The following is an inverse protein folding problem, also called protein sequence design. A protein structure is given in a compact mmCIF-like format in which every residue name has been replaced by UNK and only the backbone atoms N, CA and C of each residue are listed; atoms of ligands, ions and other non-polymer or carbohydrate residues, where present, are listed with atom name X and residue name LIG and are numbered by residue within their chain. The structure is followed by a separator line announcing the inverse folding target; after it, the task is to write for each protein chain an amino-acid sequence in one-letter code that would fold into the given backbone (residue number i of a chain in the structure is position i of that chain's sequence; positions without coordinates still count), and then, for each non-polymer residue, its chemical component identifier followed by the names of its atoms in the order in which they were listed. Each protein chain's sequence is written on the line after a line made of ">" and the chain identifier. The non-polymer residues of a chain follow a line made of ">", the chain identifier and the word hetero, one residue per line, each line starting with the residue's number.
data_IF_645057436388
#
_entry.id   IF_645057436388
#
_cell.length_a   1.000
_cell.length_b   1.000
_cell.length_c   1.000
_cell.angle_alpha   90.00
_cell.angle_beta   90.00
_cell.angle_gamma   90.00
#
_symmetry.space_group_name_H-M   'P 1'
#
loop_
_entity.id
_entity.type
_entity.pdbx_description
1 polymer ?
#
# COMPACT_ATOMS: atom_id res chain seq x y z
N UNK A 1 -14.91 16.19 8.87
CA UNK A 1 -13.38 16.07 8.12
C UNK A 1 -12.48 14.74 8.88
N UNK A 2 -12.69 14.67 10.16
CA UNK A 2 -12.11 13.59 10.58
C UNK A 2 -12.46 12.06 9.95
N UNK A 3 -13.96 12.12 9.92
CA UNK A 3 -13.94 10.43 9.37
C UNK A 3 -13.78 10.23 7.46
N UNK A 4 -13.59 11.63 6.73
CA UNK A 4 -12.69 11.55 5.42
C UNK A 4 -11.45 11.35 5.48
N UNK A 5 -10.63 11.92 6.15
CA UNK A 5 -9.21 11.89 6.73
C UNK A 5 -9.04 10.50 6.61
N UNK A 6 -9.75 10.02 7.73
CA UNK A 6 -9.39 8.39 8.27
C UNK A 6 -10.05 7.71 7.03
N UNK A 7 -10.91 7.89 6.58
CA UNK A 7 -11.42 6.51 5.20
C UNK A 7 -10.41 6.76 4.55
N UNK A 8 -9.51 8.18 4.00
CA UNK A 8 -8.95 8.31 3.03
C UNK A 8 -7.62 7.56 3.36
N UNK A 9 -7.12 7.60 4.60
CA UNK A 9 -5.74 7.15 5.27
C UNK A 9 -6.03 5.32 5.78
N UNK A 10 -7.25 5.40 5.85
CA UNK A 10 -7.32 3.64 5.84
C UNK A 10 -7.54 2.59 4.58
N UNK A 11 -7.61 3.30 3.50
CA UNK A 11 -7.93 2.86 2.08
C UNK A 11 -6.68 2.23 2.21
N UNK A 12 -6.98 0.90 1.92
CA UNK A 12 -5.28 0.21 0.71
C UNK A 12 -4.84 0.80 -0.47
N UNK A 13 -3.78 1.00 -1.15
CA UNK A 13 -3.35 1.67 -1.91
C UNK A 13 -2.05 1.98 -2.22
N UNK A 14 -1.18 0.96 -2.42
CA UNK A 14 0.21 1.00 -2.45
C UNK A 14 0.14 1.33 -3.67
N UNK A 15 1.59 1.75 -4.22
CA UNK A 15 1.95 2.43 -5.74
C UNK A 15 1.50 0.95 -6.81
N UNK A 16 0.92 1.57 -7.58
CA UNK A 16 0.31 0.57 -9.02
C UNK A 16 -0.81 -0.12 -8.60
N UNK A 17 -1.19 0.32 -7.57
CA UNK A 17 -2.51 -0.63 -6.87
C UNK A 17 -3.87 0.63 -6.46
N UNK A 18 -3.89 1.62 -6.82
CA UNK A 18 -4.41 2.77 -6.17
C UNK A 18 -6.12 2.86 -6.46
N UNK A 19 -6.45 2.06 -6.87
CA UNK A 19 -7.54 1.22 -7.74
C UNK A 19 -8.79 1.86 -6.70
N UNK A 20 -8.61 0.86 -5.06
CA UNK A 20 -9.34 1.74 -4.23
C UNK A 20 -9.47 2.68 -3.74
N UNK A 21 -8.16 3.66 -3.65
CA UNK A 21 -8.32 4.84 -3.03
C UNK A 21 -8.96 5.94 -4.27
N UNK A 22 -8.61 5.55 -5.18
CA UNK A 22 -9.07 6.56 -6.90
C UNK A 22 -10.54 6.33 -6.64
N UNK A 23 -11.28 5.44 -6.46
CA UNK A 23 -12.97 5.13 -6.14
C UNK A 23 -13.60 6.04 -5.35
N UNK A 24 -13.06 6.01 -4.04
CA UNK A 24 -13.44 6.05 -2.58
C UNK A 24 -13.12 7.94 -3.31
N UNK A 25 -11.64 8.72 -3.67
CA UNK A 25 -11.87 9.64 -3.96
C UNK A 25 -12.56 10.55 -5.37
N UNK A 26 -13.02 9.50 -6.19
CA UNK A 26 -14.21 9.88 -7.06
C UNK A 26 -15.29 10.02 -6.87
N UNK A 27 -15.51 9.08 -5.54
CA UNK A 27 -16.90 9.24 -5.12
C UNK A 27 -17.25 10.63 -4.35
N UNK A 28 -15.92 10.88 -3.31
CA UNK A 28 -16.20 12.11 -2.83
C UNK A 28 -16.41 13.28 -3.52
N UNK A 29 -15.90 13.32 -5.10
CA UNK A 29 -15.30 14.47 -5.64
C UNK A 29 -16.72 14.75 -6.89
N UNK A 30 -17.11 13.69 -7.19
CA UNK A 30 -18.46 13.94 -8.16
C UNK A 30 -18.82 14.58 -8.42
N UNK A 31 -19.73 14.98 -7.48
CA UNK A 31 -20.88 16.29 -7.21
C UNK A 31 -20.11 17.59 -7.44
N UNK A 32 -18.64 17.99 -6.91
CA UNK A 32 -17.78 18.77 -7.28
C UNK A 32 -17.24 19.47 -8.10
N UNK A 33 -17.01 18.51 -9.37
CA UNK A 33 -16.21 18.32 -10.17
C UNK A 33 -17.02 18.66 -11.70
N UNK A 34 -16.93 19.30 -12.74
CA UNK A 34 -17.43 19.74 -14.25
C UNK A 34 -17.06 18.36 -14.71
N UNK A 35 -16.05 17.87 -14.83
CA UNK A 35 -15.19 16.68 -15.74
C UNK A 35 -14.11 15.65 -14.94
N UNK A 36 -14.68 14.53 -14.85
CA UNK A 36 -13.98 13.78 -13.88
C UNK A 36 -12.82 12.18 -15.30
N UNK A 37 -12.02 11.79 -14.94
CA UNK A 37 -11.56 11.29 -16.17
C UNK A 37 -10.29 10.51 -15.49
N UNK A 38 -9.61 9.33 -15.54
CA UNK A 38 -8.60 8.68 -15.18
C UNK A 38 -8.22 8.06 -16.18
N UNK A 39 -6.88 8.51 -16.21
CA UNK A 39 -5.86 8.64 -18.01
C UNK A 39 -5.33 6.85 -17.28
N UNK A 40 -4.38 6.97 -18.66
CA UNK A 40 -3.85 5.34 -18.85
C UNK A 40 -2.77 5.09 -17.06
N UNK A 41 -2.19 5.75 -16.65
CA UNK A 41 -1.61 5.49 -15.45
C UNK A 41 -1.89 5.32 -13.89
N UNK A 42 -3.56 5.86 -14.44
CA UNK A 42 -4.25 5.76 -13.30
C UNK A 42 -4.38 6.79 -12.21
N UNK A 43 -4.22 7.87 -12.69
CA UNK A 43 -4.44 9.19 -12.26
C UNK A 43 -5.96 10.14 -12.22
N UNK A 44 -6.21 9.81 -11.23
CA UNK A 44 -7.63 10.55 -11.03
C UNK A 44 -7.42 12.12 -11.69
N UNK A 45 -7.88 12.63 -12.65
CA UNK A 45 -7.80 14.42 -12.92
C UNK A 45 -9.34 14.69 -12.57
N UNK A 46 -9.59 15.36 -11.79
CA UNK A 46 -10.54 16.70 -11.90
C UNK A 46 -10.60 18.32 -12.15
N UNK A 47 -11.47 18.30 -13.19
CA UNK A 47 -11.88 19.86 -13.58
C UNK A 47 -12.85 20.34 -13.22
N UNK A 48 -12.80 21.73 -12.26
CA UNK A 48 -13.59 22.70 -12.35
C UNK A 48 -13.40 23.64 -12.81
N UNK A 49 -14.26 24.36 -13.20
CA UNK A 49 -14.24 25.83 -13.87
C UNK A 49 -14.05 25.84 -15.66
N UNK A 50 -15.12 27.06 -16.26
CA UNK A 50 -15.07 26.96 -17.44
C UNK A 50 -14.29 27.25 -18.23
N UNK A 51 -12.83 28.09 -17.58
CA UNK A 51 -11.63 28.93 -18.45
C UNK A 51 -11.04 29.88 -17.85
N UNK A 52 -9.88 30.24 -18.75
CA UNK A 52 -9.22 31.22 -17.58
C UNK A 52 -8.26 30.84 -17.34
N UNK A 53 -7.26 31.59 -16.25
CA UNK A 53 -5.57 30.70 -16.11
C UNK A 53 -6.11 29.14 -14.96
N UNK A 54 -4.98 28.43 -15.73
CA UNK A 54 -5.59 27.09 -15.43
C UNK A 54 -4.53 26.99 -13.90
N UNK A 55 -4.80 26.24 -12.94
CA UNK A 55 -4.35 25.94 -12.04
C UNK A 55 -4.38 24.60 -11.60
N UNK A 56 -3.15 23.85 -11.37
CA UNK A 56 -2.88 22.77 -11.15
C UNK A 56 -2.74 22.21 -9.18
N UNK A 57 -3.56 21.24 -8.59
CA UNK A 57 -3.47 21.20 -7.90
C UNK A 57 -3.26 19.96 -7.66
N UNK A 58 -2.09 19.00 -6.61
CA UNK A 58 -1.72 17.78 -7.00
C UNK A 58 -1.01 17.05 -5.77
N UNK A 59 -1.81 16.08 -5.54
CA UNK A 59 -1.65 15.12 -4.31
C UNK A 59 -1.83 14.07 -4.80
N UNK A 60 -0.63 12.99 -4.64
CA UNK A 60 -0.45 11.65 -4.70
C UNK A 60 -1.63 10.18 -3.73
N UNK A 61 -1.87 10.29 -4.31
CA UNK A 61 -3.16 8.79 -3.83
C UNK A 61 -2.27 7.26 -2.95
N UNK A 62 -1.09 7.35 -3.54
CA UNK A 62 -0.53 5.98 -3.35
C UNK A 62 0.04 6.09 -2.27
N UNK A 63 0.32 4.82 -1.09
CA UNK A 63 1.22 4.82 -0.32
C UNK A 63 2.14 3.95 -0.23
N UNK A 64 3.64 3.92 0.81
CA UNK A 64 4.20 2.91 0.70
C UNK A 64 3.71 1.62 0.94
N UNK A 65 4.37 0.64 0.39
CA UNK A 65 3.75 -0.40 0.60
C UNK A 65 4.98 -1.60 0.65
N UNK A 66 4.75 -3.11 0.74
CA UNK A 66 5.41 -4.27 0.65
C UNK A 66 4.85 -4.82 -0.81
N UNK A 67 5.86 -5.62 -1.63
CA UNK A 67 5.62 -7.08 -2.40
C UNK A 67 5.58 -8.07 -2.24
N UNK A 68 4.67 -9.34 -2.22
CA UNK A 68 5.41 -10.35 -1.76
C UNK A 68 5.78 -10.89 -2.83
N UNK A 69 7.61 -11.40 -3.20
CA UNK A 69 8.07 -11.42 -4.29
C UNK A 69 8.65 -13.49 -4.39
N UNK A 70 8.25 -13.71 -3.05
CA UNK A 70 8.71 -15.67 -2.98
C UNK A 70 7.78 -15.62 -1.87
N UNK A 71 7.12 -17.12 -1.63
CA UNK A 71 7.03 -17.95 -0.92
C UNK A 71 7.97 -19.01 -0.37
N UNK A 72 8.75 -19.06 0.90
CA UNK A 72 10.07 -20.02 1.18
C UNK A 72 9.41 -21.39 1.38
N UNK A 73 9.39 -22.75 0.35
CA UNK A 73 8.81 -23.57 0.13
C UNK A 73 9.03 -24.47 1.86
N UNK A 74 10.32 -24.40 2.55
CA UNK A 74 10.51 -24.53 4.17
C UNK A 74 9.45 -24.21 4.78
N UNK A 75 9.91 -22.92 5.21
CA UNK A 75 9.17 -22.10 6.25
C UNK A 75 7.65 -21.52 6.11
N UNK A 76 7.54 -21.17 4.50
CA UNK A 76 6.43 -20.62 4.70
C UNK A 76 6.05 -19.24 4.94
N UNK A 77 7.62 -18.83 5.12
CA UNK A 77 7.65 -17.47 5.25
C UNK A 77 7.51 -16.53 3.76
N UNK A 78 7.02 -15.44 3.17
CA UNK A 78 7.07 -14.53 2.82
C UNK A 78 8.52 -13.44 2.55
N UNK A 79 9.03 -13.52 1.18
CA UNK A 79 9.93 -12.69 1.42
C UNK A 79 9.07 -11.45 0.13
N UNK A 80 9.42 -10.39 0.62
CA UNK A 80 9.57 -9.21 -0.44
C UNK A 80 10.24 -8.42 -0.62
N UNK A 81 9.78 -7.09 -1.84
CA UNK A 81 10.39 -6.11 -1.98
C UNK A 81 9.97 -4.54 -1.55
N UNK A 82 10.32 -3.69 -1.43
CA UNK A 82 10.13 -2.16 -0.98
C UNK A 82 9.18 -1.80 -2.08
N UNK A 83 8.27 -1.11 -1.59
CA UNK A 83 7.15 -0.25 -2.47
C UNK A 83 7.36 1.30 -1.58
N UNK A 84 8.06 1.98 -2.62
CA UNK A 84 8.68 2.98 -2.10
C UNK A 84 9.81 3.12 -1.35
N UNK A 85 9.72 3.98 -0.03
CA UNK A 85 11.25 4.32 0.74
C UNK A 85 10.14 3.66 2.06
N UNK A 86 10.99 2.72 2.53
CA UNK A 86 10.26 1.97 3.95
C UNK A 86 11.48 1.96 4.69
N UNK A 87 11.17 2.53 6.03
CA UNK A 87 12.42 3.03 6.92
C UNK A 87 12.39 1.37 7.90
N UNK A 88 13.42 0.35 7.36
CA UNK A 88 14.11 -0.66 7.59
C UNK A 88 13.73 -1.16 9.50
N UNK A 89 13.97 -0.23 10.19
CA UNK A 89 14.13 0.14 11.43
C UNK A 89 12.44 0.43 12.14
N UNK A 90 11.49 0.21 11.36
CA UNK A 90 9.53 0.21 11.47
C UNK A 90 9.70 -1.39 11.19
N UNK A 91 10.51 -1.77 10.54
CA UNK A 91 9.73 -3.14 9.75
C UNK A 91 9.49 -3.86 10.79
N UNK A 92 10.19 -4.73 12.03
CA UNK A 92 10.60 -5.66 12.63
C UNK A 92 9.02 -5.20 13.48
N UNK A 93 8.16 -6.43 13.36
CA UNK A 93 7.22 -6.77 14.51
C UNK A 93 5.85 -5.37 13.84
N UNK A 94 6.20 -5.14 12.66
CA UNK A 94 5.14 -4.44 12.02
C UNK A 94 3.82 -5.48 11.24
N UNK A 95 2.64 -5.41 11.44
CA UNK A 95 1.73 -5.58 10.86
C UNK A 95 1.58 -5.27 9.31
N UNK A 96 1.45 -6.14 8.17
CA UNK A 96 0.93 -5.91 7.05
C UNK A 96 0.04 -6.64 6.32
N UNK A 97 -1.19 -5.89 5.49
CA UNK A 97 -2.42 -6.17 5.25
C UNK A 97 -2.08 -6.06 3.34
N UNK A 98 -2.38 -7.39 3.13
CA UNK A 98 -2.32 -7.86 1.78
C UNK A 98 -3.94 -7.48 0.89
N UNK A 99 -3.69 -6.94 -0.41
CA UNK A 99 -5.27 -6.63 -0.79
C UNK A 99 -6.47 -7.71 -0.69
N UNK A 100 -6.09 -8.96 -0.63
CA UNK A 100 -7.40 -9.95 -0.12
C UNK A 100 -7.60 -9.40 1.17
N UNK A 101 -7.15 -9.20 2.16
CA UNK A 101 -7.40 -8.79 3.45
C UNK A 101 -6.28 -10.07 4.42
N UNK A 102 -5.51 -10.16 3.37
CA UNK A 102 -4.70 -11.02 4.78
C UNK A 102 -3.53 -10.41 5.35
N UNK A 103 -3.35 -10.64 6.56
CA UNK A 103 -2.74 -10.16 7.50
C UNK A 103 -1.21 -10.94 7.50
N UNK A 104 -0.17 -9.89 7.83
CA UNK A 104 1.16 -10.63 8.31
C UNK A 104 1.52 -9.84 8.93
N UNK A 105 3.15 -10.50 9.67
CA UNK A 105 3.36 -9.73 10.46
C UNK A 105 5.38 -9.83 10.16
N UNK A 106 5.46 -8.63 9.73
CA UNK A 106 7.39 -8.45 9.42
C UNK A 106 8.25 -9.02 10.57
N UNK A 107 9.00 -9.87 9.84
CA UNK A 107 10.13 -9.99 10.74
C UNK A 107 11.34 -10.32 10.13
N UNK A 108 12.88 -10.48 10.72
CA UNK A 108 13.93 -10.08 10.20
C UNK A 108 14.77 -11.93 11.12
N UNK A 109 15.22 -12.50 10.48
CA UNK A 109 16.59 -13.17 10.97
C UNK A 109 17.43 -12.58 11.32
N UNK A 110 18.40 -13.10 12.43
CA UNK A 110 19.31 -12.54 13.42
C UNK A 110 19.61 -10.94 13.52
N UNK A 111 18.98 -10.93 14.31
CA UNK A 111 18.65 -9.63 15.23
C UNK A 111 19.95 -9.24 16.67
N UNK A 112 20.58 -9.77 16.25
CA UNK A 112 22.03 -9.69 17.00
C UNK A 112 22.62 -8.82 16.67
N UNK A 113 22.49 -7.57 17.00
CA UNK A 113 23.52 -7.05 17.41
C UNK A 113 22.98 -5.30 16.78
N UNK A 114 23.34 -4.31 16.95
CA UNK A 114 23.31 -2.94 16.64
C UNK A 114 22.95 -2.39 15.47
N UNK A 115 23.61 -2.99 14.39
CA UNK A 115 22.93 -2.65 12.81
C UNK A 115 21.63 -3.00 12.63
N UNK A 116 21.17 -2.88 11.19
CA UNK A 116 19.62 -2.30 11.16
C UNK A 116 20.36 -4.07 9.91
N UNK A 117 19.48 -4.96 9.75
CA UNK A 117 19.70 -6.09 9.04
C UNK A 117 19.60 -5.66 7.12
N UNK A 118 20.16 -5.93 6.62
CA UNK A 118 19.41 -6.37 5.00
C UNK A 118 18.49 -6.67 4.82
N UNK A 119 17.37 -5.70 3.47
CA UNK A 119 16.15 -6.27 3.56
C UNK A 119 15.81 -7.06 3.46
N UNK A 120 17.11 -8.42 2.61
CA UNK A 120 17.09 -9.98 2.07
C UNK A 120 17.01 -10.53 3.70
N UNK A 121 17.37 -10.46 4.55
CA UNK A 121 17.14 -10.78 5.85
C UNK A 121 15.65 -10.76 6.68
N UNK A 122 14.85 -9.97 5.87
CA UNK A 122 13.55 -9.67 6.44
C UNK A 122 12.07 -10.61 5.83
N UNK A 123 11.66 -11.19 6.39
CA UNK A 123 10.48 -11.75 6.05
C UNK A 123 9.28 -12.01 6.09
N UNK A 124 7.74 -12.48 5.99
CA UNK A 124 6.40 -12.51 6.37
C UNK A 124 6.35 -13.15 6.70
N UNK A 125 5.73 -13.64 7.90
CA UNK A 125 4.42 -14.74 8.58
C UNK A 125 3.42 -13.99 8.68
N UNK A 126 2.76 -14.68 7.29
CA UNK A 126 1.56 -14.75 7.24
C UNK A 126 0.45 -16.11 7.96
N UNK A 127 1.12 -16.94 8.61
CA UNK A 127 0.39 -17.99 9.32
C UNK A 127 -0.31 -17.81 10.11
N UNK A 128 -1.50 -18.33 10.17
CA UNK A 128 -2.75 -18.09 11.41
C UNK A 128 -2.93 -19.05 12.03
N UNK A 129 -1.87 -19.83 12.33
CA UNK A 129 -1.80 -21.14 13.38
C UNK A 129 -2.44 -22.32 12.62
N UNK A 130 -3.05 -22.48 11.27
CA UNK A 130 -3.82 -23.71 10.73
C UNK A 130 -2.95 -23.68 9.62
N UNK A 131 -2.42 -24.75 9.32
CA UNK A 131 -1.32 -25.43 8.26
C UNK A 131 -1.89 -24.78 6.93
N UNK A 132 -2.94 -23.99 6.69
CA UNK A 132 -3.50 -23.33 5.47
C UNK A 132 -2.49 -22.21 5.07
N UNK A 133 -2.27 -22.69 3.68
CA UNK A 133 -1.81 -21.63 3.22
C UNK A 133 -2.56 -20.78 2.11
N UNK A 134 -2.62 -19.44 2.82
CA UNK A 134 -3.72 -18.41 1.92
C UNK A 134 -3.12 -17.52 1.43
N UNK A 135 -1.86 -17.32 0.84
CA UNK A 135 -1.26 -16.83 -0.61
C UNK A 135 0.06 -17.44 -1.36
N UNK A 136 -0.68 -17.75 -2.31
CA UNK A 136 0.55 -17.89 -3.96
C UNK A 136 1.18 -16.41 -4.06
N UNK A 137 2.91 -16.77 -3.65
CA UNK A 137 2.94 -15.68 -4.92
C UNK A 137 3.32 -15.74 -6.17
#
# INVERSE_FOLDING_TARGET
>A
MYDLTKRLCETWGPSGYEHHVRALIQAEVAELADDIRVDALGNLICRVGSGGTKILIDAHMDEIGIMATFNEPKSGYLRFAEIGGLKRSALVGSRVRFEDGTLGVVNAHDLQGNSLPDIDHFYIDVSDGSDARRIEA
#
